data_IF_705007916723
#
_entry.id   IF_705007916723
#
_cell.length_a   1.000
_cell.length_b   1.000
_cell.length_c   1.000
_cell.angle_alpha   90.00
_cell.angle_beta   90.00
_cell.angle_gamma   90.00
#
_symmetry.space_group_name_H-M   'P 1'
#
loop_
_entity.id
_entity.type
_entity.pdbx_description
1 polymer ?
#
# COMPACT_ATOMS: atom_id res chain seq x y z
N UNK A 1 -11.27 -1.59 -9.52
CA UNK A 1 -9.68 -2.29 -9.65
C UNK A 1 -9.05 -1.76 -10.76
N UNK A 2 -8.31 -0.79 -11.25
CA UNK A 2 -7.63 -0.52 -12.50
C UNK A 2 -6.35 -1.36 -12.42
N UNK A 3 -6.75 -1.64 -14.26
CA UNK A 3 -4.81 -2.53 -14.50
C UNK A 3 -3.79 -1.54 -14.52
N UNK A 4 -3.07 -1.42 -13.78
CA UNK A 4 -1.35 -1.08 -13.89
C UNK A 4 -0.80 -1.57 -14.76
N UNK A 5 -1.33 -2.40 -16.02
CA UNK A 5 -0.21 -3.28 -16.51
C UNK A 5 -1.54 -3.80 -17.88
N UNK A 6 -0.54 -3.81 -19.35
CA UNK A 6 -1.64 -3.74 -21.00
C UNK A 6 -0.75 -5.00 -21.09
N UNK A 7 -1.31 -5.71 -22.09
CA UNK A 7 -0.75 -6.27 -23.42
C UNK A 7 0.75 -5.18 -23.76
N UNK A 8 1.53 -6.08 -23.83
CA UNK A 8 2.83 -5.84 -24.80
C UNK A 8 3.38 -6.62 -25.89
N UNK A 9 4.00 -6.20 -27.09
CA UNK A 9 4.73 -6.82 -27.94
C UNK A 9 6.63 -6.24 -27.91
N UNK A 10 7.43 -7.53 -27.36
CA UNK A 10 9.01 -6.93 -27.41
C UNK A 10 9.16 -7.99 -28.39
N UNK A 11 10.29 -7.97 -29.26
CA UNK A 11 10.43 -9.08 -30.39
C UNK A 11 9.72 -10.23 -30.96
N UNK A 12 8.27 -9.58 -30.91
CA UNK A 12 7.58 -10.84 -31.42
C UNK A 12 6.70 -11.74 -30.55
N UNK A 13 6.90 -11.41 -28.77
CA UNK A 13 6.85 -12.35 -28.07
C UNK A 13 5.49 -11.20 -27.23
N UNK A 14 4.52 -12.10 -26.93
CA UNK A 14 3.27 -11.16 -26.04
C UNK A 14 3.82 -11.06 -24.85
N UNK A 15 3.86 -9.81 -24.06
CA UNK A 15 4.46 -10.20 -22.72
C UNK A 15 3.27 -9.08 -21.83
N UNK A 16 3.36 -9.11 -20.63
CA UNK A 16 2.48 -8.18 -19.58
C UNK A 16 3.44 -7.25 -19.17
N UNK A 17 3.64 -6.11 -19.89
CA UNK A 17 3.98 -4.36 -19.63
C UNK A 17 3.15 -3.53 -18.71
N UNK A 18 3.49 -2.47 -18.02
CA UNK A 18 2.97 -1.79 -17.06
C UNK A 18 2.43 -0.77 -18.47
N UNK A 19 1.63 0.01 -17.77
CA UNK A 19 0.92 0.95 -18.40
C UNK A 19 2.16 1.94 -18.28
N UNK A 20 2.02 2.97 -19.20
CA UNK A 20 2.83 4.26 -19.69
C UNK A 20 2.37 5.61 -18.45
N UNK A 21 3.11 6.30 -17.80
CA UNK A 21 2.20 7.23 -16.65
C UNK A 21 2.65 8.29 -17.19
N UNK A 22 1.73 9.24 -16.88
CA UNK A 22 1.96 11.04 -17.48
C UNK A 22 2.37 11.61 -16.13
N UNK A 23 3.34 12.34 -16.67
CA UNK A 23 4.01 13.00 -16.11
C UNK A 23 3.36 14.14 -15.36
N UNK A 24 3.72 15.02 -13.91
CA UNK A 24 3.55 16.12 -13.27
C UNK A 24 3.07 17.64 -14.58
N UNK A 25 2.11 18.31 -14.57
CA UNK A 25 2.03 18.66 -15.39
C UNK A 25 0.14 17.77 -16.54
N UNK A 26 0.14 16.36 -16.54
CA UNK A 26 -0.65 15.98 -17.59
C UNK A 26 -2.16 15.12 -16.63
N UNK A 27 -2.71 14.60 -16.82
CA UNK A 27 -3.41 13.71 -16.46
C UNK A 27 -3.88 12.42 -17.33
N UNK A 28 -4.68 11.20 -17.22
CA UNK A 28 -4.91 9.93 -17.67
C UNK A 28 -5.94 10.34 -18.24
N UNK A 29 -6.21 11.06 -19.41
CA UNK A 29 -7.71 11.15 -20.10
C UNK A 29 -8.51 9.79 -20.64
N UNK A 30 -7.24 8.97 -20.94
CA UNK A 30 -7.79 7.53 -21.52
C UNK A 30 -7.27 6.76 -20.54
N UNK A 31 -7.44 5.63 -19.30
CA UNK A 31 -6.73 4.67 -18.89
C UNK A 31 -6.67 3.36 -19.69
N UNK A 32 -5.14 3.36 -19.76
CA UNK A 32 -4.78 2.07 -20.07
C UNK A 32 -6.08 1.07 -19.85
N UNK A 33 -5.67 0.07 -21.19
CA UNK A 33 -6.94 -0.62 -21.32
C UNK A 33 -5.91 -2.12 -21.50
N UNK A 34 -6.36 -3.22 -21.90
CA UNK A 34 -5.96 -4.14 -22.43
C UNK A 34 -4.46 -4.28 -23.50
N UNK A 35 -5.45 -3.33 -24.22
CA UNK A 35 -4.94 -3.24 -25.64
C UNK A 35 -4.23 -1.64 -25.65
N UNK A 36 -4.60 -0.95 -25.19
CA UNK A 36 -4.24 0.42 -25.41
C UNK A 36 -3.63 0.96 -24.02
N UNK A 37 -2.29 1.83 -24.53
CA UNK A 37 -2.00 2.60 -23.59
C UNK A 37 -2.78 3.58 -22.64
N UNK A 38 -2.40 4.20 -21.47
CA UNK A 38 -2.53 5.20 -20.98
C UNK A 38 -2.50 6.54 -22.25
N UNK A 39 -3.55 7.26 -21.88
CA UNK A 39 -3.19 8.73 -22.95
C UNK A 39 -2.98 9.71 -22.18
N UNK A 40 -2.02 10.44 -22.14
CA UNK A 40 -1.81 11.86 -21.26
C UNK A 40 -2.47 13.03 -21.86
N UNK A 41 -3.58 14.14 -21.38
CA UNK A 41 -3.31 15.12 -21.56
C UNK A 41 -3.12 16.29 -21.12
N UNK A 42 -2.98 17.69 -20.90
CA UNK A 42 -2.20 18.20 -20.39
C UNK A 42 -3.18 19.27 -19.11
N UNK A 43 -2.84 19.67 -17.71
CA UNK A 43 -4.32 19.97 -16.96
C UNK A 43 -4.59 21.34 -18.14
N UNK A 44 -5.76 21.58 -17.42
CA UNK A 44 -6.74 23.35 -18.06
C UNK A 44 -6.20 24.01 -17.04
N UNK A 45 -5.79 25.37 -17.08
CA UNK A 45 -6.10 26.38 -15.97
C UNK A 45 -6.73 26.28 -15.12
N UNK A 46 -6.04 26.57 -14.09
CA UNK A 46 -7.02 26.10 -12.16
C UNK A 46 -7.20 24.69 -12.15
N UNK A 47 -6.44 23.94 -12.57
CA UNK A 47 -6.33 22.35 -12.25
C UNK A 47 -4.60 22.04 -12.18
N UNK A 48 -4.16 21.23 -11.20
CA UNK A 48 -2.75 20.57 -11.69
C UNK A 48 -2.89 18.90 -11.33
N UNK A 49 -1.63 18.56 -11.87
CA UNK A 49 -1.68 17.35 -11.28
C UNK A 49 0.04 17.31 -11.06
N UNK A 50 0.50 17.08 -9.76
CA UNK A 50 1.69 17.08 -8.78
C UNK A 50 2.17 15.45 -9.23
N UNK A 51 2.00 14.34 -9.51
CA UNK A 51 2.28 12.81 -9.11
C UNK A 51 2.64 12.00 -10.75
N UNK A 52 3.43 11.12 -10.89
CA UNK A 52 3.35 10.97 -12.34
C UNK A 52 2.56 9.15 -11.98
N UNK A 53 1.48 9.24 -12.66
CA UNK A 53 0.28 8.22 -12.82
C UNK A 53 -0.26 7.55 -13.74
N UNK A 54 -0.38 6.68 -13.97
CA UNK A 54 -1.22 6.21 -15.34
C UNK A 54 -2.68 6.17 -15.05
N UNK A 55 -3.13 6.96 -13.61
CA UNK A 55 -4.57 7.17 -13.59
C UNK A 55 -4.80 8.38 -12.75
N UNK A 56 -4.24 9.21 -12.62
CA UNK A 56 -4.62 10.15 -12.34
C UNK A 56 -5.15 11.15 -13.03
N UNK A 57 -6.39 12.04 -12.37
CA UNK A 57 -6.63 13.07 -13.09
C UNK A 57 -6.20 14.38 -12.35
N UNK A 58 -6.66 15.57 -13.61
CA UNK A 58 -6.21 16.91 -12.82
C UNK A 58 -7.24 17.54 -11.57
N UNK A 59 -6.73 17.46 -10.76
CA UNK A 59 -7.23 18.47 -9.17
C UNK A 59 -7.25 20.22 -9.61
N UNK A 60 -8.61 20.29 -8.76
CA UNK A 60 -8.48 21.83 -9.16
C UNK A 60 -7.71 22.70 -7.92
N UNK A 61 -6.87 23.72 -8.36
CA UNK A 61 -6.28 24.44 -7.94
C UNK A 61 -6.72 24.92 -6.48
N UNK A 62 -6.27 24.92 -4.95
CA UNK A 62 -6.71 25.27 -3.90
C UNK A 62 -6.62 27.19 -4.17
N UNK A 63 -7.56 27.48 -3.33
CA UNK A 63 -8.00 28.98 -3.63
C UNK A 63 -7.43 29.36 -1.84
N UNK A 64 -6.12 30.61 -1.64
CA UNK A 64 -5.93 31.33 -0.60
C UNK A 64 -7.26 32.03 0.63
N UNK A 65 -6.93 31.56 1.70
CA UNK A 65 -8.54 32.42 2.25
C UNK A 65 -7.76 33.73 1.90
N UNK A 66 -9.01 34.86 2.13
CA UNK A 66 -8.77 35.98 2.08
C UNK A 66 -7.45 37.00 2.64
N UNK A 67 -7.30 36.54 3.69
CA UNK A 67 -6.17 37.11 4.79
C UNK A 67 -4.88 36.41 4.53
N UNK A 68 -4.79 35.05 3.73
CA UNK A 68 -3.90 34.34 3.47
C UNK A 68 -3.13 34.83 2.48
N UNK A 69 -2.08 35.16 2.10
CA UNK A 69 -1.16 35.37 1.05
C UNK A 69 -0.76 34.39 0.00
N UNK A 70 -1.17 34.49 -0.91
CA UNK A 70 -0.10 33.44 -1.83
C UNK A 70 1.56 33.15 -1.78
N UNK A 71 1.85 32.35 -1.92
CA UNK A 71 3.42 31.71 -1.81
C UNK A 71 3.81 31.82 -2.85
N UNK A 72 2.98 30.61 -3.50
CA UNK A 72 3.05 30.27 -4.72
C UNK A 72 1.88 30.12 -5.34
N UNK A 73 1.82 30.31 -6.92
CA UNK A 73 0.13 30.22 -7.62
C UNK A 73 0.48 28.80 -8.18
N UNK A 74 -0.92 28.63 -8.43
CA UNK A 74 -1.15 27.60 -9.12
C UNK A 74 -0.37 27.51 -10.70
N UNK A 75 -0.02 26.03 -10.99
CA UNK A 75 0.84 25.64 -12.56
C UNK A 75 -0.04 24.27 -12.98
N UNK A 76 0.37 23.57 -13.68
CA UNK A 76 -0.01 22.76 -14.07
C UNK A 76 0.68 21.40 -13.32
N UNK A 77 1.57 21.38 -12.56
CA UNK A 77 2.01 20.73 -12.08
C UNK A 77 2.18 20.98 -10.11
N UNK A 78 1.76 21.93 -9.84
CA UNK A 78 2.10 22.29 -8.29
C UNK A 78 0.85 22.68 -8.04
N UNK A 79 0.21 22.56 -7.08
CA UNK A 79 -1.15 23.84 -6.03
C UNK A 79 -0.31 24.30 -5.63
N UNK A 80 -1.23 25.33 -5.56
CA UNK A 80 -0.98 26.92 -4.57
C UNK A 80 -0.96 26.96 -3.27
N UNK A 81 0.16 27.24 -2.96
CA UNK A 81 0.62 27.43 -1.50
C UNK A 81 -0.18 28.24 -1.11
N UNK A 82 -0.63 28.63 -0.09
CA UNK A 82 -0.61 29.73 1.10
C UNK A 82 0.22 29.44 1.95
N UNK A 83 0.39 31.10 2.69
CA UNK A 83 1.23 31.33 3.93
C UNK A 83 0.41 30.93 4.79
N UNK A 84 1.14 30.50 5.88
CA UNK A 84 0.44 30.85 7.50
C UNK A 84 0.50 31.62 8.31
N UNK A 85 1.18 32.77 7.74
CA UNK A 85 1.20 34.11 8.38
C UNK A 85 -0.08 34.86 7.53
N UNK A 86 -1.08 35.61 8.47
CA UNK A 86 -2.01 36.72 7.99
C UNK A 86 -1.49 37.68 7.78
N UNK A 87 -2.46 38.42 7.17
CA UNK A 87 -2.45 39.79 7.05
C UNK A 87 -2.57 40.47 8.33
N UNK A 88 -2.44 41.79 8.64
CA UNK A 88 -2.47 42.51 9.67
C UNK A 88 -3.82 42.52 10.21
N UNK A 89 -3.99 42.01 11.45
CA UNK A 89 -5.16 42.12 11.89
C UNK A 89 -5.85 40.67 12.06
N UNK A 90 -5.45 39.80 11.71
CA UNK A 90 -5.80 38.32 11.45
C UNK A 90 -4.66 37.14 11.94
N UNK A 91 -5.13 36.03 12.01
CA UNK A 91 -4.00 34.83 12.55
C UNK A 91 -4.00 33.50 12.31
N UNK A 92 -3.08 33.00 12.14
CA UNK A 92 -3.87 31.60 11.12
C UNK A 92 -4.38 30.50 12.51
N UNK A 93 -5.53 30.39 11.75
CA UNK A 93 -6.02 28.72 12.66
C UNK A 93 -5.53 27.67 12.09
N UNK A 94 -5.05 26.54 12.44
CA UNK A 94 -4.64 25.13 11.81
C UNK A 94 -6.24 24.62 12.00
N UNK A 95 -7.19 24.54 12.37
CA UNK A 95 -8.15 23.89 12.52
C UNK A 95 -9.31 24.66 11.15
N UNK A 96 -8.96 25.25 10.63
CA UNK A 96 -10.12 26.15 10.25
C UNK A 96 -9.09 26.09 8.61
N UNK A 97 -7.74 25.55 8.82
CA UNK A 97 -6.66 26.32 7.68
C UNK A 97 -6.89 27.16 7.04
N UNK A 98 -7.75 28.18 7.63
CA UNK A 98 -7.72 29.52 7.09
C UNK A 98 -7.16 31.08 8.43
N UNK A 99 -7.30 32.33 7.56
CA UNK A 99 -6.96 33.25 8.90
C UNK A 99 -8.42 33.60 9.22
N UNK A 100 -8.69 34.08 10.71
CA UNK A 100 -9.29 34.08 11.32
C UNK A 100 -9.17 35.71 12.11
N UNK A 101 -10.05 36.63 12.09
CA UNK A 101 -9.65 38.23 12.59
C UNK A 101 -9.12 37.63 14.57
N UNK A 102 -8.46 39.00 14.49
CA UNK A 102 -8.12 38.72 15.94
C UNK A 102 -9.31 39.33 16.85
N UNK A 103 -9.31 38.83 17.86
CA UNK A 103 -10.36 39.06 19.06
C UNK A 103 -9.83 40.32 19.94
N UNK A 104 -11.36 40.78 20.47
CA UNK A 104 -11.11 41.66 21.78
C UNK A 104 -10.97 41.12 22.92
N UNK A 105 -9.92 41.33 24.06
CA UNK A 105 -9.91 40.76 24.86
C UNK A 105 -10.98 41.19 26.27
N UNK A 106 -11.24 39.88 26.22
CA UNK A 106 -12.90 39.86 27.57
C UNK A 106 -11.83 39.40 28.64
N UNK A 107 -12.35 40.68 29.70
CA UNK A 107 -11.91 39.48 31.00
C UNK A 107 -12.70 38.80 31.58
N UNK A 108 -12.37 37.09 30.87
CA UNK A 108 -13.10 36.32 31.50
C UNK A 108 -11.95 35.25 32.05
N UNK A 109 -12.07 34.95 33.57
CA UNK A 109 -11.05 34.51 34.42
C UNK A 109 -10.50 32.92 33.86
N UNK A 110 -10.94 32.38 33.16
CA UNK A 110 -10.43 31.41 32.42
C UNK A 110 -9.94 31.17 31.40
N UNK A 111 -9.31 32.45 29.91
CA UNK A 111 -8.55 32.66 28.98
C UNK A 111 -8.30 34.11 28.29
N UNK A 112 -7.05 33.98 29.00
CA UNK A 112 -6.64 35.45 28.71
C UNK A 112 -5.12 35.49 27.99
N UNK A 113 -5.19 34.42 26.58
CA UNK A 113 -3.72 34.19 26.29
C UNK A 113 -4.08 35.00 24.96
N UNK A 114 -3.25 36.34 24.63
CA UNK A 114 -2.87 37.03 23.22
C UNK A 114 -2.23 36.25 22.12
N UNK A 115 -2.28 36.36 21.23
CA UNK A 115 -1.85 35.58 19.90
C UNK A 115 -0.96 36.64 19.30
N UNK A 116 0.58 35.88 19.11
CA UNK A 116 1.93 36.48 19.28
C UNK A 116 1.58 37.13 17.27
N UNK A 117 0.84 36.74 16.33
CA UNK A 117 0.59 37.34 15.12
C UNK A 117 0.00 38.43 15.86
N UNK A 118 -0.84 38.70 16.29
CA UNK A 118 -1.90 39.58 17.08
C UNK A 118 -1.08 40.67 17.16
N UNK A 119 -0.50 40.20 18.28
CA UNK A 119 0.87 41.48 18.82
C UNK A 119 2.03 42.04 17.86
N UNK A 120 2.49 40.96 17.20
CA UNK A 120 2.99 41.79 15.98
C UNK A 120 2.45 42.63 14.94
N UNK A 121 1.47 42.12 14.87
CA UNK A 121 0.69 43.14 13.63
C UNK A 121 0.00 44.81 14.04
N UNK A 122 1.00 45.09 15.69
CA UNK A 122 0.53 46.14 16.38
C UNK A 122 -0.79 47.15 16.50
N UNK A 123 -1.71 45.73 16.79
CA UNK A 123 -3.15 46.20 17.25
C UNK A 123 -3.41 46.60 18.31
N UNK A 124 -4.30 47.39 18.32
CA UNK A 124 -4.89 47.87 20.30
C UNK A 124 -4.40 46.79 21.37
N UNK A 125 -3.81 46.74 22.29
CA UNK A 125 -3.70 45.72 23.48
C UNK A 125 -5.00 44.78 24.25
N UNK A 126 -6.30 45.89 23.75
CA UNK A 126 -7.16 45.28 23.63
C UNK A 126 -7.89 44.46 22.48
N UNK A 127 -7.10 44.20 20.98
CA UNK A 127 -7.59 43.24 20.40
C UNK A 127 -6.53 42.42 20.17
N UNK A 128 -5.83 41.43 20.59
CA UNK A 128 -4.94 41.11 20.80
C UNK A 128 -5.24 39.46 21.29
N UNK A 129 -6.55 38.81 21.58
CA UNK A 129 -6.63 38.19 22.09
C UNK A 129 -7.65 36.68 21.36
N UNK A 130 -7.21 35.43 22.29
CA UNK A 130 -7.51 34.14 21.11
C UNK A 130 -9.52 34.14 21.00
N UNK A 131 -9.97 33.97 20.32
CA UNK A 131 -11.59 34.22 20.48
C UNK A 131 -12.02 32.84 21.21
N UNK A 132 -13.05 33.12 21.74
CA UNK A 132 -13.40 32.33 23.04
C UNK A 132 -14.10 31.41 22.48
N UNK A 133 -13.80 29.97 22.58
CA UNK A 133 -15.36 28.74 22.09
C UNK A 133 -16.36 29.05 22.31
N UNK A 134 -17.22 28.93 21.04
CA UNK A 134 -18.71 29.54 21.42
C UNK A 134 -19.09 28.64 22.17
N UNK A 135 -19.00 27.30 22.57
CA UNK A 135 -19.45 26.37 23.66
C UNK A 135 -19.42 26.71 25.24
N UNK A 136 -18.80 28.18 25.38
CA UNK A 136 -19.07 29.29 26.60
C UNK A 136 -20.14 30.34 26.80
N UNK A 137 -20.54 30.49 25.48
CA UNK A 137 -21.04 31.59 25.07
C UNK A 137 -22.57 30.62 24.94
N UNK A 138 -23.70 30.08 25.63
CA UNK A 138 -24.54 29.94 25.66
C UNK A 138 -25.51 31.25 25.05
N UNK A 139 -25.70 31.56 23.28
CA UNK A 139 -27.16 31.60 23.05
C UNK A 139 -27.28 33.34 23.37
N UNK A 140 -27.10 34.25 22.87
CA UNK A 140 -27.13 35.43 22.05
C UNK A 140 -27.08 36.06 20.76
N UNK A 141 -28.17 35.92 19.99
CA UNK A 141 -28.24 36.84 18.72
C UNK A 141 -29.74 37.48 19.25
N UNK A 142 -29.01 38.57 19.76
CA UNK A 142 -29.52 39.78 19.87
C UNK A 142 -30.18 40.55 18.17
N UNK A 143 -31.38 40.14 18.14
CA UNK A 143 -31.88 40.71 16.88
C UNK A 143 -32.23 42.56 17.04
N UNK A 144 -32.06 43.17 15.99
CA UNK A 144 -32.48 44.49 15.75
C UNK A 144 -32.28 45.18 14.63
N UNK A 145 -32.43 45.85 13.31
CA UNK A 145 -33.81 46.71 13.37
C UNK A 145 -34.72 45.92 12.09
N UNK A 146 -35.82 46.19 12.43
CA UNK A 146 -37.17 46.50 11.85
C UNK A 146 -36.96 47.95 11.19
N UNK A 147 -37.76 48.33 10.54
CA UNK A 147 -39.13 48.80 10.17
C UNK A 147 -38.87 49.02 8.51
N UNK A 148 -40.34 48.78 7.60
CA UNK A 148 -39.83 49.49 6.34
C UNK A 148 -41.20 48.08 5.51
N UNK A 149 -42.36 48.30 5.78
CA UNK A 149 -43.25 47.24 5.60
C UNK A 149 -43.70 48.39 3.61
N UNK A 150 -43.69 47.40 2.78
CA UNK A 150 -44.78 47.86 1.52
C UNK A 150 -44.71 46.86 0.86
N UNK A 151 -45.87 46.28 0.07
CA UNK A 151 -47.07 45.28 -0.20
C UNK A 151 -46.45 45.27 -2.10
N UNK A 152 -46.15 44.59 -2.13
CA UNK A 152 -46.53 44.45 -3.72
C UNK A 152 -46.70 42.60 -4.17
N UNK A 153 -47.84 41.66 -3.95
CA UNK A 153 -47.87 41.06 -4.96
C UNK A 153 -47.37 39.82 -6.05
N UNK A 154 -47.17 38.48 -5.56
CA UNK A 154 -46.86 37.32 -6.27
C UNK A 154 -47.79 37.85 -8.04
N UNK A 155 -47.35 37.13 -8.91
CA UNK A 155 -47.78 35.72 -9.16
C UNK A 155 -46.26 34.84 -9.17
N UNK A 156 -46.73 33.17 -8.87
CA UNK A 156 -46.31 31.98 -8.79
C UNK A 156 -46.20 31.91 -10.11
N UNK A 157 -45.07 31.98 -11.14
CA UNK A 157 -45.10 30.71 -12.06
C UNK A 157 -44.29 30.00 -12.11
N UNK A 158 -45.18 28.77 -11.61
CA UNK A 158 -44.24 27.33 -11.75
C UNK A 158 -44.09 26.83 -12.87
N UNK A 159 -42.73 26.48 -13.30
CA UNK A 159 -42.27 26.19 -14.29
C UNK A 159 -41.60 24.59 -13.62
N UNK A 160 -42.69 23.70 -14.03
CA UNK A 160 -42.62 22.37 -14.00
C UNK A 160 -40.99 21.98 -14.64
N UNK A 161 -40.66 20.73 -14.45
CA UNK A 161 -39.87 19.99 -15.09
C UNK A 161 -38.40 20.22 -14.99
N UNK A 162 -37.00 18.92 -14.97
CA UNK A 162 -37.80 17.38 -14.99
C UNK A 162 -35.84 17.19 -14.64
N UNK A 163 -36.43 16.14 -13.68
CA UNK A 163 -35.56 15.56 -13.52
C UNK A 163 -34.50 14.36 -14.26
N UNK A 164 -33.39 15.14 -14.75
CA UNK A 164 -32.24 14.18 -15.58
C UNK A 164 -31.23 13.67 -15.27
N UNK A 165 -31.35 12.87 -14.15
CA UNK A 165 -31.06 11.51 -13.74
C UNK A 165 -30.75 10.53 -15.14
N UNK A 166 -29.67 10.44 -15.98
CA UNK A 166 -28.99 10.17 -17.07
C UNK A 166 -29.49 8.99 -16.14
N UNK A 167 -30.30 7.92 -16.43
CA UNK A 167 -30.89 6.34 -17.01
C UNK A 167 -29.43 5.62 -17.10
N UNK A 168 -28.74 5.82 -16.33
CA UNK A 168 -27.70 4.91 -16.88
C UNK A 168 -28.22 3.10 -17.66
N UNK A 169 -27.91 2.68 -18.66
CA UNK A 169 -28.71 1.69 -19.17
C UNK A 169 -27.92 0.55 -18.30
N UNK A 170 -28.95 -0.35 -18.16
CA UNK A 170 -28.22 -1.57 -17.23
C UNK A 170 -27.13 -2.25 -17.91
N UNK A 171 -25.78 -1.91 -17.36
CA UNK A 171 -24.88 -2.39 -17.95
C UNK A 171 -24.45 -4.02 -17.34
N UNK A 172 -24.71 -4.64 -18.74
CA UNK A 172 -24.69 -5.97 -18.53
C UNK A 172 -23.88 -6.50 -17.57
N UNK A 173 -23.60 -7.33 -17.04
CA UNK A 173 -22.51 -8.09 -15.96
C UNK A 173 -21.65 -7.91 -16.60
N UNK A 174 -20.71 -7.20 -15.97
CA UNK A 174 -18.79 -7.56 -16.81
C UNK A 174 -18.35 -8.43 -16.43
N UNK A 175 -17.99 -9.20 -17.71
CA UNK A 175 -17.18 -9.90 -18.07
C UNK A 175 -16.04 -9.83 -17.04
N UNK A 176 -15.31 -11.20 -16.11
CA UNK A 176 -14.01 -10.28 -15.49
C UNK A 176 -12.95 -10.46 -16.77
N UNK A 177 -12.72 -8.87 -16.58
CA UNK A 177 -11.43 -8.98 -17.04
C UNK A 177 -10.59 -9.46 -17.14
N UNK A 178 -9.82 -10.19 -18.67
CA UNK A 178 -8.81 -10.90 -18.06
C UNK A 178 -7.57 -10.08 -17.86
N UNK A 179 -7.33 -9.84 -16.54
CA UNK A 179 -5.75 -9.02 -16.10
C UNK A 179 -4.67 -9.80 -17.13
N UNK A 180 -4.17 -9.17 -17.31
CA UNK A 180 -2.64 -9.25 -17.67
C UNK A 180 -1.84 -10.09 -16.78
N UNK A 181 -1.92 -11.51 -16.51
CA UNK A 181 -1.09 -12.01 -15.89
C UNK A 181 -0.07 -12.83 -16.32
N UNK A 182 1.28 -12.40 -15.94
CA UNK A 182 2.48 -13.14 -16.67
C UNK A 182 2.40 -14.77 -16.63
N UNK A 183 1.75 -15.49 -17.32
CA UNK A 183 2.36 -17.07 -17.49
C UNK A 183 3.04 -17.43 -17.60
N UNK A 184 4.34 -16.29 -16.97
CA UNK A 184 5.42 -16.78 -17.03
C UNK A 184 6.34 -17.51 -15.89
N UNK A 185 5.44 -17.31 -14.52
CA UNK A 185 6.00 -18.24 -13.18
C UNK A 185 5.96 -19.64 -13.30
N UNK A 186 4.90 -20.55 -13.87
CA UNK A 186 4.66 -21.84 -13.52
C UNK A 186 5.18 -22.41 -14.96
N UNK A 187 6.09 -22.10 -15.85
CA UNK A 187 6.88 -22.95 -16.77
C UNK A 187 8.15 -22.92 -16.18
N UNK A 188 9.14 -21.94 -15.80
CA UNK A 188 10.37 -21.72 -15.84
C UNK A 188 10.97 -22.31 -14.55
N UNK A 189 10.02 -22.29 -13.59
CA UNK A 189 10.16 -23.45 -12.28
C UNK A 189 10.36 -24.68 -12.12
N UNK A 190 9.18 -25.28 -12.59
CA UNK A 190 8.71 -26.87 -12.71
C UNK A 190 9.91 -27.38 -13.76
N UNK A 191 10.86 -26.92 -14.69
CA UNK A 191 11.19 -27.02 -15.94
C UNK A 191 12.77 -27.40 -14.79
N UNK A 192 13.15 -26.33 -14.11
CA UNK A 192 14.01 -26.56 -13.44
C UNK A 192 14.24 -27.53 -11.84
N UNK A 193 13.22 -27.73 -11.90
CA UNK A 193 12.87 -28.40 -10.60
C UNK A 193 12.73 -29.89 -10.92
N UNK A 194 12.66 -30.03 -12.24
CA UNK A 194 12.37 -31.33 -12.89
C UNK A 194 14.03 -32.11 -13.32
N UNK A 195 14.47 -31.41 -14.06
CA UNK A 195 16.11 -31.14 -14.16
C UNK A 195 16.62 -31.63 -13.14
N UNK A 196 16.67 -30.90 -11.72
CA UNK A 196 17.26 -31.35 -10.59
C UNK A 196 16.66 -32.48 -10.40
N UNK A 197 15.98 -32.99 -10.12
CA UNK A 197 15.39 -34.56 -9.80
C UNK A 197 15.96 -35.38 -10.53
N UNK A 198 15.80 -35.03 -11.98
CA UNK A 198 16.38 -36.28 -12.99
C UNK A 198 18.07 -36.30 -12.20
N UNK A 199 18.67 -35.28 -12.37
CA UNK A 199 19.79 -35.31 -11.94
C UNK A 199 20.14 -36.11 -10.32
N UNK A 200 19.23 -36.17 -9.47
CA UNK A 200 19.20 -36.38 -8.42
C UNK A 200 19.30 -37.78 -8.53
N UNK A 201 18.87 -38.24 -9.06
CA UNK A 201 17.94 -39.90 -9.03
C UNK A 201 18.86 -40.54 -9.88
N UNK A 202 19.86 -40.04 -11.07
CA UNK A 202 21.41 -40.46 -11.92
C UNK A 202 22.24 -40.86 -10.71
N UNK A 203 22.01 -39.69 -10.13
CA UNK A 203 23.34 -39.39 -9.15
C UNK A 203 23.27 -40.75 -7.98
N UNK A 204 22.00 -40.48 -6.90
CA UNK A 204 21.76 -41.43 -6.09
C UNK A 204 21.82 -43.06 -6.94
N UNK A 205 20.95 -43.33 -7.82
CA UNK A 205 20.91 -44.51 -8.74
C UNK A 205 22.69 -44.79 -9.09
N UNK A 206 22.84 -44.36 -9.30
CA UNK A 206 24.68 -44.24 -9.54
C UNK A 206 25.37 -44.71 -8.45
N UNK A 207 25.22 -44.28 -7.61
CA UNK A 207 26.02 -44.69 -6.04
C UNK A 207 25.38 -45.96 -5.38
N UNK A 208 24.14 -46.39 -5.67
CA UNK A 208 23.57 -47.09 -5.20
C UNK A 208 23.96 -48.52 -6.07
N UNK A 209 24.34 -48.05 -7.28
CA UNK A 209 24.96 -49.50 -7.90
C UNK A 209 26.24 -49.24 -7.49
N UNK A 210 27.19 -48.53 -7.73
CA UNK A 210 28.57 -48.95 -6.94
C UNK A 210 28.83 -49.58 -6.02
N UNK A 211 27.95 -49.20 -5.31
CA UNK A 211 28.13 -50.11 -3.46
C UNK A 211 27.12 -50.87 -3.48
N UNK A 212 26.81 -51.53 -4.67
CA UNK A 212 26.02 -53.15 -4.34
C UNK A 212 27.23 -53.53 -5.21
N UNK A 213 27.70 -53.51 -6.01
CA UNK A 213 28.60 -54.13 -6.72
C UNK A 213 29.83 -54.04 -6.22
N UNK A 214 30.53 -52.87 -4.95
CA UNK A 214 31.38 -53.20 -4.16
C UNK A 214 30.90 -54.44 -3.30
N UNK A 215 29.93 -54.63 -2.55
CA UNK A 215 29.55 -55.40 -1.68
C UNK A 215 30.02 -56.98 -2.39
N UNK A 216 28.85 -56.96 -3.90
CA UNK A 216 29.20 -58.24 -4.21
C UNK A 216 30.61 -58.84 -4.10
N UNK A 217 31.83 -57.87 -4.27
CA UNK A 217 33.23 -58.14 -4.64
C UNK A 217 33.76 -58.83 -3.43
N UNK A 218 33.28 -58.11 -2.12
CA UNK A 218 33.67 -57.60 -1.09
C UNK A 218 33.21 -59.15 -0.14
N UNK A 219 31.91 -59.88 -0.64
CA UNK A 219 31.38 -60.95 -0.72
C UNK A 219 31.69 -62.19 -1.01
N UNK A 220 32.15 -62.11 -2.45
CA UNK A 220 33.23 -63.04 -3.11
C UNK A 220 34.65 -63.16 -2.75
N UNK A 221 35.09 -62.09 -2.38
CA UNK A 221 36.26 -62.28 -1.51
C UNK A 221 36.14 -63.07 -0.11
N UNK A 222 35.41 -62.74 0.52
CA UNK A 222 35.47 -63.19 1.97
C UNK A 222 34.72 -64.58 1.54
N UNK A 223 33.76 -65.25 0.87
CA UNK A 223 33.31 -66.74 0.80
C UNK A 223 34.89 -67.14 -0.11
N UNK A 224 35.52 -66.64 -0.88
CA UNK A 224 37.14 -67.34 -1.00
C UNK A 224 38.02 -67.32 0.17
N UNK A 225 38.13 -66.51 0.67
CA UNK A 225 39.08 -66.40 2.16
C UNK A 225 38.17 -67.91 3.25
N UNK A 226 37.16 -68.00 2.81
CA UNK A 226 36.35 -68.79 3.97
C UNK A 226 36.65 -70.63 3.79
N UNK A 227 36.50 -70.60 2.08
CA UNK A 227 37.30 -72.18 1.64
C UNK A 227 38.65 -72.75 1.78
N UNK A 228 39.68 -70.93 2.40
CA UNK A 228 41.24 -71.29 2.64
C UNK A 228 41.30 -71.84 4.03
N UNK A 229 40.26 -72.25 4.71
CA UNK A 229 40.46 -72.51 6.25
C UNK A 229 41.11 -73.91 6.25
N UNK A 230 41.85 -74.57 6.86
CA UNK A 230 42.32 -76.07 7.33
C UNK A 230 41.61 -76.78 8.44
N UNK A 231 40.88 -77.72 8.10
CA UNK A 231 40.22 -78.74 8.98
C UNK A 231 41.13 -78.88 9.73
N UNK A 232 40.88 -79.00 11.15
CA UNK A 232 41.20 -79.45 12.24
C UNK A 232 40.09 -80.12 13.31
N UNK A 233 40.47 -81.55 13.45
CA UNK A 233 39.89 -82.41 14.03
C UNK A 233 39.37 -82.73 15.53
N UNK A 234 38.36 -83.29 15.79
CA UNK A 234 38.13 -83.46 17.19
C UNK A 234 37.87 -82.57 18.69
N UNK A 235 37.20 -83.06 19.58
CA UNK A 235 36.07 -84.38 19.71
C UNK A 235 35.58 -84.14 21.33
N UNK A 236 34.21 -84.30 21.27
CA UNK A 236 33.18 -84.92 22.90
C UNK A 236 33.32 -84.19 23.57
N UNK A 237 32.22 -83.48 24.14
CA UNK A 237 31.68 -82.68 25.46
C UNK A 237 30.27 -82.74 25.74
N UNK A 238 29.61 -83.39 26.20
CA UNK A 238 28.39 -83.94 26.44
C UNK A 238 27.52 -82.35 27.00
N UNK A 239 25.99 -82.43 26.61
CA UNK A 239 25.28 -82.13 27.78
C UNK A 239 25.56 -81.08 29.25
N UNK A 240 24.99 -79.60 29.41
CA UNK A 240 23.46 -79.10 29.12
C UNK A 240 22.86 -78.19 29.84
N UNK A 241 22.00 -77.40 29.79
CA UNK A 241 21.52 -76.68 30.71
C UNK A 241 21.78 -75.64 31.29
N UNK A 242 21.28 -74.37 31.63
CA UNK A 242 19.97 -73.62 31.49
C UNK A 242 19.92 -72.56 32.55
N UNK A 243 19.35 -71.80 31.94
CA UNK A 243 19.02 -70.69 32.87
C UNK A 243 20.07 -70.05 33.80
N UNK A 244 20.23 -68.86 34.20
CA UNK A 244 18.99 -67.30 34.31
C UNK A 244 19.81 -66.52 34.46
N UNK A 245 18.92 -65.38 34.15
CA UNK A 245 18.82 -63.93 35.07
C UNK A 245 20.03 -64.01 36.26
N UNK A 246 20.74 -62.72 36.68
CA UNK A 246 19.93 -62.02 36.97
C UNK A 246 21.41 -60.98 37.47
N UNK A 247 21.27 -59.96 37.05
CA UNK A 247 21.24 -58.75 37.79
C UNK A 247 22.14 -57.75 38.52
N UNK A 248 22.89 -56.56 38.22
CA UNK A 248 23.02 -55.47 39.02
C UNK A 248 24.41 -55.54 39.23
N UNK A 249 25.60 -54.53 38.81
CA UNK A 249 25.65 -53.40 39.03
C UNK A 249 26.83 -52.84 38.50
N UNK A 250 26.54 -51.61 38.07
CA UNK A 250 27.32 -49.80 38.40
C UNK A 250 29.02 -50.56 38.20
N UNK A 251 29.88 -49.65 36.86
CA UNK A 251 30.51 -47.99 37.44
C UNK A 251 30.24 -47.51 36.33
N UNK A 252 30.33 -46.34 36.30
CA UNK A 252 31.07 -45.73 35.05
C UNK A 252 32.13 -45.14 35.42
N UNK A 253 33.06 -44.37 34.54
CA UNK A 253 33.53 -43.21 34.75
C UNK A 253 33.04 -42.11 34.04
N UNK A 254 32.50 -41.59 34.42
CA UNK A 254 32.65 -40.12 34.24
C UNK A 254 34.22 -39.36 32.76
N UNK A 255 33.56 -37.95 32.18
CA UNK A 255 34.00 -37.56 31.21
C UNK A 255 33.90 -36.03 31.93
N UNK A 256 35.07 -34.83 32.73
CA UNK A 256 35.57 -34.01 32.67
C UNK A 256 36.34 -33.70 31.84
#
# INVERSE_FOLDING_TARGET
MFDDRQRGAEDGKLNCRPCSRCLPGYQASRLCSWSDDTECSPCLPGYYSASTSSVDACLPCRTCGQHQPVLHACNASADTICSRHCSAGYFYSPLDDDCLPCSPCQNHPLYQERMEECIASGMGTDMQCWPLPTLIMGSQESQSDTIGESDNKSPSTTVASQSDYHKRPAASSPRPRKLCKDDSDLDRDTRQVYVVVLLVVLVVGGLCAVLSVTIIICLCRFTKMVSRSPKRTGKSGYENISRKTSELLVRQPTYV
#
